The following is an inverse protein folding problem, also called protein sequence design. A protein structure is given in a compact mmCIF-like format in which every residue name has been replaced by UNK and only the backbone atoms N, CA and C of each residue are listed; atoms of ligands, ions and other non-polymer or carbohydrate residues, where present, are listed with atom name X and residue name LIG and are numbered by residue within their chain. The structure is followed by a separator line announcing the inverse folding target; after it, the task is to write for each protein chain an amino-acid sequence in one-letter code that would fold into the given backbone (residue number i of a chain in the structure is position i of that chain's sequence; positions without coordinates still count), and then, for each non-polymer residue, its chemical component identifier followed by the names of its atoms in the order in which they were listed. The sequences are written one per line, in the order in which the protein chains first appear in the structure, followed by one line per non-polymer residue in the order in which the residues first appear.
data_IF_283468030705
#
_entry.id   IF_283468030705
#
_cell.length_a   1.000
_cell.length_b   1.000
_cell.length_c   1.000
_cell.angle_alpha   90.00
_cell.angle_beta   90.00
_cell.angle_gamma   90.00
#
_symmetry.space_group_name_H-M   'P 1'
#
loop_
_entity.id
_entity.type
_entity.pdbx_description
1 polymer ?
#
# COMPACT_ATOMS: atom_id res chain seq x y z
N UNK A 1 -6.82 -12.72 -0.19
CA UNK A 1 -6.24 -13.62 0.50
C UNK A 1 -6.59 -13.53 1.81
N UNK A 2 -5.87 -12.81 2.90
CA UNK A 2 -6.59 -12.83 4.12
C UNK A 2 -8.05 -12.12 4.36
N UNK A 3 -8.44 -11.48 3.89
CA UNK A 3 -10.09 -11.52 3.94
C UNK A 3 -10.53 -13.27 3.57
N UNK A 4 -10.20 -13.29 2.53
CA UNK A 4 -11.36 -15.24 2.48
C UNK A 4 -10.51 -16.01 3.19
N UNK A 5 -9.42 -15.76 4.04
CA UNK A 5 -8.79 -16.75 5.23
C UNK A 5 -10.08 -16.28 6.40
N UNK A 6 -10.24 -15.48 6.28
CA UNK A 6 -11.01 -14.67 7.49
C UNK A 6 -12.83 -14.72 7.31
N UNK A 7 -12.97 -15.95 5.96
CA UNK A 7 -14.50 -15.95 5.40
C UNK A 7 -15.48 -15.35 5.22
N UNK A 8 -14.73 -14.19 4.40
CA UNK A 8 -15.60 -13.10 3.85
C UNK A 8 -15.29 -13.35 2.65
N UNK A 9 -16.37 -12.32 2.36
CA UNK A 9 -16.86 -12.64 0.13
C UNK A 9 -16.30 -11.48 -0.34
N UNK A 10 -15.55 -11.67 -1.56
CA UNK A 10 -14.47 -10.86 -1.93
C UNK A 10 -14.84 -10.34 -2.95
N UNK A 11 -15.18 -9.33 -3.37
CA UNK A 11 -15.24 -8.85 -5.05
C UNK A 11 -14.19 -7.72 -5.78
N UNK A 12 -13.73 -7.94 -6.69
CA UNK A 12 -12.67 -7.16 -7.27
C UNK A 12 -12.88 -5.86 -8.52
N UNK A 13 -12.35 -5.12 -8.16
CA UNK A 13 -12.52 -4.01 -9.57
C UNK A 13 -11.04 -3.62 -9.42
N UNK A 14 -10.76 -4.00 -10.57
CA UNK A 14 -9.45 -3.52 -10.99
C UNK A 14 -8.99 -2.89 -12.53
N UNK A 15 -7.89 -2.61 -13.28
CA UNK A 15 -7.97 -2.87 -14.46
C UNK A 15 -7.21 -4.06 -14.78
N UNK A 16 -6.94 -4.67 -15.62
CA UNK A 16 -6.15 -6.00 -16.32
C UNK A 16 -4.80 -6.08 -15.56
N UNK A 17 -4.55 -7.52 -15.13
CA UNK A 17 -3.59 -7.70 -14.23
C UNK A 17 -2.17 -7.34 -14.99
N UNK A 18 -1.25 -6.84 -14.19
CA UNK A 18 0.29 -6.77 -15.31
C UNK A 18 1.01 -8.20 -15.53
N UNK A 19 1.34 -8.94 -16.62
CA UNK A 19 2.10 -9.78 -16.79
C UNK A 19 2.63 -10.25 -16.14
N UNK A 20 2.55 -11.02 -14.97
CA UNK A 20 3.80 -11.95 -14.14
C UNK A 20 3.32 -11.03 -12.62
N UNK A 21 2.07 -10.25 -12.27
CA UNK A 21 1.46 -9.49 -11.14
C UNK A 21 1.47 -11.15 -10.39
N UNK A 22 1.21 -10.51 -9.01
CA UNK A 22 1.03 -11.71 -8.21
C UNK A 22 -0.21 -12.41 -8.35
N UNK A 23 -1.27 -11.19 -8.85
CA UNK A 23 -2.57 -11.63 -9.12
C UNK A 23 -2.62 -13.19 -10.38
N UNK A 24 -1.79 -12.97 -11.19
CA UNK A 24 -1.81 -13.88 -12.51
C UNK A 24 -0.75 -15.05 -11.72
N UNK A 25 -0.07 -14.37 -11.15
CA UNK A 25 1.44 -15.89 -11.10
C UNK A 25 0.53 -16.52 -9.92
N UNK A 26 -0.02 -16.23 -9.10
CA UNK A 26 -0.39 -17.26 -7.85
C UNK A 26 -2.44 -17.56 -8.04
N UNK A 27 -2.78 -17.04 -9.50
CA UNK A 27 -3.78 -17.75 -9.87
C UNK A 27 -4.94 -17.61 -9.11
N UNK A 28 -5.05 -16.10 -8.41
CA UNK A 28 -6.18 -15.61 -7.06
C UNK A 28 -7.23 -15.04 -7.86
N UNK A 29 -7.76 -15.40 -9.31
CA UNK A 29 -8.98 -15.34 -9.58
C UNK A 29 -10.30 -15.72 -8.84
N UNK A 30 -9.88 -17.18 -8.46
CA UNK A 30 -11.10 -17.95 -8.06
C UNK A 30 -11.84 -17.53 -6.49
N UNK A 31 -10.42 -17.15 -6.10
CA UNK A 31 -10.85 -15.90 -4.68
C UNK A 31 -12.17 -15.10 -4.55
N UNK A 32 -12.19 -14.75 -5.89
CA UNK A 32 -12.99 -13.59 -5.91
C UNK A 32 -14.77 -14.00 -6.41
N UNK A 33 -16.02 -13.38 -5.72
CA UNK A 33 -17.24 -13.95 -6.23
C UNK A 33 -17.33 -12.98 -7.57
N UNK A 34 -16.95 -11.95 -7.21
CA UNK A 34 -16.90 -11.22 -8.64
C UNK A 34 -15.81 -10.15 -9.07
N UNK A 35 -15.07 -10.48 -10.06
CA UNK A 35 -13.51 -9.80 -10.96
C UNK A 35 -14.34 -9.38 -12.06
N UNK A 36 -14.16 -7.60 -12.20
CA UNK A 36 -14.60 -6.78 -12.56
C UNK A 36 -13.27 -5.76 -13.57
N UNK A 37 -13.02 -5.63 -14.67
CA UNK A 37 -11.69 -5.55 -15.25
C UNK A 37 -12.49 -3.63 -15.90
N UNK A 38 -12.98 -2.39 -14.58
CA UNK A 38 -13.31 -1.52 -14.97
C UNK A 38 -12.33 -0.85 -14.50
N UNK A 39 -11.72 0.67 -15.12
CA UNK A 39 -11.15 1.53 -14.74
C UNK A 39 -11.89 2.76 -13.59
N UNK A 40 -11.68 2.94 -13.04
CA UNK A 40 -12.35 3.98 -11.92
C UNK A 40 -12.08 5.41 -12.64
N UNK A 41 -11.69 5.70 -13.76
CA UNK A 41 -12.54 7.08 -14.46
C UNK A 41 -13.52 7.03 -14.77
N UNK A 42 -13.79 5.71 -15.07
CA UNK A 42 -15.39 5.36 -15.49
C UNK A 42 -16.75 5.16 -14.75
N UNK A 43 -16.84 6.19 -14.11
CA UNK A 43 -18.21 6.68 -13.13
C UNK A 43 -19.40 5.43 -13.63
N UNK A 44 -19.66 5.24 -14.84
CA UNK A 44 -21.04 5.10 -14.99
C UNK A 44 -20.88 2.92 -15.09
N UNK A 45 -19.71 2.20 -15.02
CA UNK A 45 -19.45 1.16 -15.18
C UNK A 45 -19.14 1.04 -13.52
N UNK A 46 -18.83 1.84 -12.93
CA UNK A 46 -18.53 1.97 -11.67
C UNK A 46 -19.99 1.36 -10.84
N UNK A 47 -20.38 2.70 -10.90
CA UNK A 47 -21.54 2.25 -10.35
C UNK A 47 -22.83 1.11 -10.58
N UNK A 48 -22.41 1.04 -12.01
CA UNK A 48 -22.73 -0.21 -12.49
C UNK A 48 -22.59 -1.56 -11.71
N UNK A 49 -21.25 -1.54 -11.41
CA UNK A 49 -20.92 -2.61 -10.63
C UNK A 49 -21.33 -2.77 -9.27
N UNK A 50 -21.02 -1.58 -8.55
CA UNK A 50 -21.29 -1.34 -7.00
C UNK A 50 -22.78 -1.89 -6.87
N UNK A 51 -24.05 -1.02 -7.45
CA UNK A 51 -25.44 -1.93 -7.78
C UNK A 51 -25.35 -2.89 -7.67
N UNK A 52 -24.50 -4.10 -8.86
CA UNK A 52 -24.82 -5.44 -9.09
C UNK A 52 -24.16 -6.03 -7.59
N UNK A 53 -23.06 -5.89 -7.10
CA UNK A 53 -22.26 -6.25 -6.14
C UNK A 53 -22.97 -5.92 -4.77
N UNK A 54 -23.37 -5.05 -4.79
CA UNK A 54 -23.83 -4.14 -3.40
C UNK A 54 -23.07 -5.18 -2.12
N UNK A 55 -22.29 -4.31 -2.16
CA UNK A 55 -20.78 -4.53 -0.92
C UNK A 55 -21.09 -3.82 0.18
N UNK A 56 -21.18 -4.75 1.29
CA UNK A 56 -21.10 -3.98 2.52
C UNK A 56 -20.17 -3.14 3.44
N UNK A 57 -18.62 -3.50 2.55
CA UNK A 57 -17.69 -2.49 2.86
C UNK A 57 -16.42 -2.01 1.67
N UNK A 58 -16.08 -1.29 1.52
CA UNK A 58 -15.50 -0.88 0.63
C UNK A 58 -14.04 -0.22 0.90
N UNK A 59 -13.20 -0.89 0.25
CA UNK A 59 -11.68 -0.76 0.29
C UNK A 59 -11.00 -0.49 -1.00
N UNK A 60 -10.79 0.89 -0.60
CA UNK A 60 -9.67 1.78 -2.22
C UNK A 60 -8.79 1.82 -2.11
N UNK A 61 -8.04 1.04 -2.79
CA UNK A 61 -6.78 0.80 -3.01
C UNK A 61 -6.01 1.28 -4.46
N UNK A 62 -7.12 1.28 -5.57
CA UNK A 62 -6.84 1.78 -6.88
C UNK A 62 -5.85 2.70 -6.96
N UNK A 63 -4.72 2.84 -7.72
CA UNK A 63 -4.79 4.30 -7.90
C UNK A 63 -3.49 3.53 -8.64
N UNK A 64 -2.89 5.21 -9.32
CA UNK A 64 -1.20 5.17 -9.98
C UNK A 64 -0.55 5.39 -9.07
N UNK A 65 0.67 3.92 -8.90
CA UNK A 65 0.74 4.35 -7.44
C UNK A 65 2.74 4.59 -7.66
N UNK A 66 3.17 4.88 -8.78
CA UNK A 66 4.77 5.05 -9.08
C UNK A 66 4.91 6.43 -8.83
N UNK A 67 5.79 7.20 -8.52
CA UNK A 67 6.47 7.94 -8.72
C UNK A 67 7.20 8.62 -9.64
N UNK A 68 7.33 7.64 -10.14
CA UNK A 68 8.53 8.21 -11.25
C UNK A 68 7.55 7.94 -13.12
N UNK A 69 6.48 7.46 -12.54
CA UNK A 69 5.45 7.94 -13.68
C UNK A 69 4.67 8.23 -13.77
N UNK A 70 4.43 9.15 -12.48
CA UNK A 70 3.52 9.88 -12.27
C UNK A 70 4.21 11.76 -12.76
N UNK A 71 5.53 11.47 -12.88
CA UNK A 71 6.26 12.48 -13.63
C UNK A 71 6.53 12.37 -15.37
N UNK A 72 6.12 10.81 -16.11
CA UNK A 72 5.79 10.63 -17.05
C UNK A 72 5.11 11.25 -17.87
N UNK A 73 3.63 10.85 -17.07
CA UNK A 73 2.44 11.19 -17.52
C UNK A 73 1.63 11.12 -16.33
N UNK A 74 1.60 12.53 -16.07
CA UNK A 74 0.93 13.75 -14.96
C UNK A 74 -0.66 13.38 -14.95
N UNK A 75 -0.66 13.64 -16.28
CA UNK A 75 -2.51 13.61 -16.56
C UNK A 75 -3.56 12.22 -15.80
N UNK A 76 -2.63 11.19 -16.21
CA UNK A 76 -3.51 10.10 -16.22
C UNK A 76 -3.41 9.76 -14.26
N UNK A 77 -2.33 10.30 -13.95
CA UNK A 77 -1.97 10.20 -12.47
C UNK A 77 -3.15 11.15 -11.84
N UNK A 78 -3.47 12.52 -11.79
CA UNK A 78 -4.13 12.99 -10.91
C UNK A 78 -5.78 12.72 -11.39
N UNK A 79 -5.94 12.26 -13.24
CA UNK A 79 -6.89 11.53 -13.72
C UNK A 79 -7.43 10.33 -12.54
N UNK A 80 -6.72 9.35 -12.49
CA UNK A 80 -7.19 8.12 -11.66
C UNK A 80 -7.17 8.49 -10.20
N UNK A 81 -6.33 9.12 -10.02
CA UNK A 81 -6.01 9.45 -8.26
C UNK A 81 -7.26 10.30 -7.27
N UNK A 82 -7.17 10.97 -8.29
CA UNK A 82 -8.18 12.17 -7.98
C UNK A 82 -10.18 12.33 -8.45
N UNK A 83 -10.16 12.12 -9.78
CA UNK A 83 -11.08 11.81 -10.37
C UNK A 83 -11.65 10.54 -10.39
N UNK A 84 -10.70 9.32 -10.26
CA UNK A 84 -11.09 7.74 -9.94
C UNK A 84 -11.69 8.02 -8.35
N UNK A 85 -10.49 8.71 -7.48
CA UNK A 85 -11.37 8.46 -6.20
C UNK A 85 -12.95 8.95 -5.88
N UNK A 86 -13.29 10.30 -6.41
CA UNK A 86 -14.44 11.25 -6.08
C UNK A 86 -15.62 9.92 -6.88
N UNK A 87 -15.02 9.56 -7.97
CA UNK A 87 -15.91 7.92 -8.40
C UNK A 87 -16.07 7.12 -7.78
N UNK A 88 -15.30 6.42 -6.90
CA UNK A 88 -15.64 5.51 -5.79
C UNK A 88 -16.32 6.15 -4.29
N UNK A 89 -16.10 7.12 -4.19
CA UNK A 89 -17.00 7.75 -3.22
C UNK A 89 -18.47 8.41 -3.49
N UNK A 90 -18.51 8.81 -4.76
CA UNK A 90 -19.99 9.10 -5.50
C UNK A 90 -20.65 7.80 -5.66
N UNK A 91 -20.03 6.51 -6.39
CA UNK A 91 -20.75 5.18 -6.23
C UNK A 91 -21.23 4.58 -4.63
N UNK A 92 -20.57 4.71 -3.62
CA UNK A 92 -20.63 4.55 -2.16
C UNK A 92 -21.57 5.13 -1.63
N UNK A 93 -21.51 6.13 -1.51
CA UNK A 93 -22.77 6.81 -1.14
C UNK A 93 -24.21 6.87 -2.09
N UNK A 94 -23.93 6.45 -3.05
CA UNK A 94 -25.28 5.62 -3.79
C UNK A 94 -25.88 4.76 -3.61
N UNK A 95 -24.98 3.62 -2.96
CA UNK A 95 -25.24 2.52 -2.99
C UNK A 95 -25.43 1.42 -1.35
N UNK A 96 -26.73 1.31 -1.05
CA UNK A 96 -27.08 1.71 0.26
C UNK A 96 -26.70 0.74 1.45
N UNK A 97 -26.20 -0.23 0.44
CA UNK A 97 -25.65 -1.69 1.23
C UNK A 97 -24.24 -1.33 2.13
N UNK A 98 -23.72 -0.12 1.56
CA UNK A 98 -22.47 -0.03 1.97
C UNK A 98 -22.45 0.70 3.23
N UNK A 99 -21.66 -0.14 4.44
CA UNK A 99 -21.82 0.42 6.18
C UNK A 99 -20.59 1.20 6.46
N UNK A 100 -19.75 1.17 5.79
CA UNK A 100 -18.36 1.35 5.52
C UNK A 100 -17.28 1.63 4.75
N UNK A 101 -16.86 2.42 4.43
CA UNK A 101 -15.65 2.72 3.39
C UNK A 101 -14.20 2.98 3.64
N UNK A 102 -13.05 2.55 3.21
CA UNK A 102 -11.63 2.74 4.07
C UNK A 102 -11.27 3.29 2.60
N UNK A 103 -11.08 4.95 2.77
CA UNK A 103 -10.59 5.04 1.45
C UNK A 103 -8.15 5.24 1.79
N UNK A 104 -7.62 4.61 0.73
CA UNK A 104 -6.14 4.08 0.92
C UNK A 104 -5.28 5.62 0.25
N UNK A 105 -4.44 6.80 1.30
CA UNK A 105 -3.70 7.03 0.95
C UNK A 105 -2.16 7.11 1.30
N UNK A 106 -1.25 8.19 1.13
CA UNK A 106 0.47 7.66 1.11
C UNK A 106 1.18 8.66 2.17
N UNK A 107 1.76 8.02 3.05
CA UNK A 107 2.90 9.05 3.86
C UNK A 107 3.11 10.18 2.84
N UNK A 108 3.37 10.79 1.77
CA UNK A 108 3.95 11.61 1.02
C UNK A 108 3.03 12.64 0.63
N UNK A 109 1.63 12.42 1.37
CA UNK A 109 0.95 13.47 1.33
C UNK A 109 1.31 14.82 2.07
N UNK A 110 1.91 14.47 2.97
CA UNK A 110 2.59 15.37 4.15
C UNK A 110 3.69 16.63 3.62
N UNK A 111 3.93 17.78 4.08
CA UNK A 111 4.58 18.64 3.58
C UNK A 111 6.17 18.26 4.45
N UNK A 112 6.41 17.60 3.54
CA UNK A 112 8.01 17.22 3.68
C UNK A 112 8.87 17.94 4.41
N UNK A 113 8.92 18.28 5.82
CA UNK A 113 10.22 18.97 6.28
C UNK A 113 11.50 18.36 6.84
N UNK A 114 11.62 16.70 6.60
CA UNK A 114 12.60 16.14 7.04
C UNK A 114 12.52 15.68 8.33
N UNK A 115 11.31 15.86 9.07
CA UNK A 115 11.13 15.53 10.48
C UNK A 115 11.23 14.20 10.66
N UNK A 116 11.77 14.35 12.09
CA UNK A 116 12.31 12.67 12.49
C UNK A 116 11.53 11.58 13.42
N UNK A 117 10.46 12.97 14.06
CA UNK A 117 9.14 12.40 14.97
C UNK A 117 8.30 11.99 13.95
N UNK A 118 8.27 12.07 12.92
CA UNK A 118 7.07 11.29 11.89
C UNK A 118 6.08 12.40 11.97
N UNK A 119 5.22 12.53 11.09
CA UNK A 119 4.14 13.07 10.48
C UNK A 119 2.70 12.60 11.05
N UNK A 120 2.06 13.22 11.97
CA UNK A 120 0.72 12.94 12.70
C UNK A 120 -0.37 13.36 12.04
N UNK A 121 -1.74 12.89 11.82
CA UNK A 121 -2.24 13.01 11.10
C UNK A 121 -3.11 14.29 10.64
N UNK A 122 -2.85 15.44 11.99
CA UNK A 122 -3.25 16.60 11.76
C UNK A 122 -1.99 17.77 10.82
N UNK A 123 -1.29 17.28 9.83
CA UNK A 123 -0.42 17.62 9.93
C UNK A 123 -0.50 18.10 7.86
N UNK A 124 0.01 19.47 7.85
CA UNK A 124 -0.40 20.30 6.72
C UNK A 124 0.24 18.95 5.75
N UNK A 125 -0.58 19.17 4.57
CA UNK A 125 -0.55 18.24 3.19
C UNK A 125 -0.33 18.96 1.96
N UNK A 126 0.80 18.70 1.42
CA UNK A 126 1.69 19.49 0.75
C UNK A 126 2.81 18.43 -0.47
N UNK A 127 1.67 16.89 -0.95
CA UNK A 127 2.86 16.89 -1.80
C UNK A 127 3.21 17.64 -3.17
N UNK A 128 4.78 17.13 -3.41
CA UNK A 128 6.26 17.51 -3.68
C UNK A 128 5.94 16.95 -5.30
N UNK A 129 5.69 16.07 -5.81
CA UNK A 129 6.10 15.41 -7.31
C UNK A 129 3.99 15.36 -7.66
N UNK A 130 4.21 15.14 -9.30
CA UNK A 130 2.50 14.21 -9.22
C UNK A 130 2.03 13.31 -8.82
N UNK A 131 2.35 12.13 -8.18
CA UNK A 131 1.65 11.56 -7.33
C UNK A 131 1.27 12.16 -5.54
N UNK A 132 2.28 12.37 -5.19
CA UNK A 132 2.11 12.93 -4.01
C UNK A 132 1.56 13.61 -3.83
N UNK A 133 1.35 14.89 -4.79
CA UNK A 133 0.15 15.92 -4.74
C UNK A 133 -0.71 15.21 -4.96
N UNK A 134 -1.29 14.24 -6.09
CA UNK A 134 -2.59 13.91 -6.44
C UNK A 134 -3.31 12.94 -5.28
N UNK A 135 -2.52 12.03 -4.21
CA UNK A 135 -2.48 11.69 -3.35
C UNK A 135 -3.34 12.38 -2.36
N UNK A 136 -2.33 13.79 -2.23
CA UNK A 136 -2.52 14.52 -1.12
C UNK A 136 -4.14 15.16 -1.48
N UNK A 137 -4.40 15.68 -2.57
CA UNK A 137 -5.59 15.76 -3.03
C UNK A 137 -7.09 15.00 -2.80
N UNK A 138 -6.49 13.62 -3.13
CA UNK A 138 -7.33 12.89 -3.56
C UNK A 138 -7.98 12.41 -1.74
N UNK A 139 -7.41 12.73 -0.51
CA UNK A 139 -7.01 12.63 0.95
C UNK A 139 -8.11 14.01 1.02
N UNK A 140 -8.02 15.02 0.89
CA UNK A 140 -8.55 16.09 1.30
C UNK A 140 -9.87 16.45 0.28
N UNK A 141 -10.09 16.02 -0.73
CA UNK A 141 -11.43 15.72 -1.00
C UNK A 141 -11.91 15.01 -0.42
N UNK A 142 -11.95 13.58 0.26
CA UNK A 142 -12.38 12.59 0.70
C UNK A 142 -12.81 13.42 1.96
N UNK A 143 -12.15 14.24 2.61
CA UNK A 143 -12.26 14.40 3.84
C UNK A 143 -13.57 15.39 3.85
N UNK A 144 -13.44 16.16 3.08
CA UNK A 144 -14.48 17.23 2.24
C UNK A 144 -15.67 16.70 1.90
N UNK A 145 -15.78 16.03 1.14
CA UNK A 145 -16.75 15.12 0.29
C UNK A 145 -17.33 14.28 1.88
N UNK A 146 -16.91 13.46 2.36
CA UNK A 146 -17.48 12.90 3.75
C UNK A 146 -17.97 14.14 4.49
N UNK A 147 -18.15 15.34 4.52
CA UNK A 147 -18.49 16.04 5.23
C UNK A 147 -20.01 17.03 4.80
N UNK A 148 -19.80 16.87 3.70
CA UNK A 148 -20.41 17.75 2.82
C UNK A 148 -21.97 16.35 2.23
N UNK A 149 -21.01 15.05 2.08
CA UNK A 149 -22.44 14.33 1.79
C UNK A 149 -22.63 13.71 2.87
N UNK A 150 -24.23 13.06 2.23
CA UNK A 150 -24.81 11.47 2.96
C UNK A 150 -23.68 10.27 3.17
N UNK A 151 -22.62 9.95 3.50
CA UNK A 151 -22.03 9.05 3.00
C UNK A 151 -22.09 8.09 4.43
N UNK A 152 -21.64 7.10 4.29
CA UNK A 152 -20.89 5.92 5.41
C UNK A 152 -20.32 6.15 5.73
N UNK A 153 -19.85 5.99 7.48
CA UNK A 153 -18.77 5.82 7.63
C UNK A 153 -17.53 5.55 6.58
N UNK A 154 -16.64 6.60 7.30
CA UNK A 154 -14.96 6.38 6.52
C UNK A 154 -13.95 7.21 6.73
N UNK A 155 -13.11 6.39 6.48
CA UNK A 155 -11.53 6.34 7.13
C UNK A 155 -10.78 6.64 6.15
N UNK A 156 -9.63 7.31 6.62
CA UNK A 156 -8.43 7.72 5.32
C UNK A 156 -7.55 7.00 6.46
N UNK A 157 -6.70 5.71 5.50
CA UNK A 157 -5.30 5.25 5.55
C UNK A 157 -4.39 5.50 4.66
N UNK A 158 -3.71 6.62 5.75
CA UNK A 158 -2.07 6.98 5.51
C UNK A 158 -0.91 5.28 5.39
N UNK A 159 -0.18 5.02 4.71
CA UNK A 159 0.81 3.98 4.91
C UNK A 159 1.98 4.85 4.77
N UNK A 160 3.21 4.22 4.80
CA UNK A 160 4.45 4.35 4.29
C UNK A 160 4.89 3.60 3.24
N UNK A 161 6.20 2.91 3.54
CA UNK A 161 6.79 2.48 2.55
C UNK A 161 6.63 0.58 2.56
N UNK A 162 5.30 0.01 2.34
CA UNK A 162 5.14 -1.13 2.17
C UNK A 162 5.50 -2.10 1.55
N UNK A 163 6.32 -3.00 1.87
CA UNK A 163 7.12 -4.37 1.18
C UNK A 163 6.49 -5.61 2.05
N UNK A 164 6.43 -6.96 0.47
CA UNK A 164 6.19 -7.92 0.69
C UNK A 164 6.23 -8.11 -0.45
N UNK A 165 6.18 -10.16 -0.40
CA UNK A 165 6.35 -10.90 -1.47
C UNK A 165 5.60 -10.85 -2.49
N UNK A 166 6.22 -11.02 -3.67
CA UNK A 166 4.96 -10.98 -5.48
C UNK A 166 4.94 -9.49 -6.09
N UNK A 167 5.41 -8.55 -5.23
CA UNK A 167 5.49 -7.11 -5.83
C UNK A 167 6.14 -7.07 -7.30
N UNK A 168 6.09 -6.86 -8.20
CA UNK A 168 6.91 -6.88 -9.69
C UNK A 168 7.05 -5.72 -10.39
N UNK A 169 6.66 -4.16 -9.61
CA UNK A 169 6.74 -3.45 -9.88
C UNK A 169 8.30 -2.82 -10.40
N UNK A 170 8.56 -2.40 -11.23
CA UNK A 170 9.83 -1.47 -11.65
C UNK A 170 10.19 -0.26 -10.93
N UNK A 171 11.41 0.41 -10.51
CA UNK A 171 11.45 1.10 -9.84
C UNK A 171 11.48 1.47 -8.58
N UNK A 172 10.70 0.42 -8.05
CA UNK A 172 10.37 -0.03 -6.15
C UNK A 172 11.50 -0.74 -5.85
N UNK A 173 12.42 -0.22 -4.66
CA UNK A 173 13.55 -1.14 -4.10
C UNK A 173 13.62 -2.61 -3.90
N UNK A 174 12.98 -3.27 -3.23
CA UNK A 174 12.60 -4.48 -3.02
C UNK A 174 12.49 -5.26 -4.50
N UNK A 175 11.76 -5.04 -5.21
CA UNK A 175 11.75 -6.00 -6.67
C UNK A 175 12.73 -5.89 -7.55
N UNK A 176 13.40 -4.67 -7.09
CA UNK A 176 14.68 -4.14 -8.08
C UNK A 176 15.96 -4.87 -7.92
N UNK A 177 16.21 -5.28 -6.67
CA UNK A 177 17.02 -5.89 -5.49
C UNK A 177 16.86 -7.32 -6.17
N UNK A 178 15.37 -7.91 -5.80
CA UNK A 178 15.54 -9.37 -6.37
C UNK A 178 15.72 -9.66 -7.58
N UNK A 179 15.09 -8.51 -8.72
CA UNK A 179 15.63 -9.04 -9.60
C UNK A 179 17.44 -9.03 -10.33
N UNK A 180 17.81 -8.09 -9.37
CA UNK A 180 19.19 -7.82 -9.84
C UNK A 180 19.70 -9.07 -9.36
N UNK A 181 19.66 -9.48 -8.31
CA UNK A 181 20.25 -10.33 -7.16
C UNK A 181 19.84 -12.17 -8.55
N UNK A 182 18.27 -12.26 -8.64
CA UNK A 182 18.17 -13.32 -9.73
C UNK A 182 19.02 -13.36 -11.13
N UNK A 183 19.64 -12.57 -11.42
CA UNK A 183 20.23 -12.27 -12.91
C UNK A 183 21.75 -12.20 -12.78
N UNK A 184 21.93 -12.47 -11.18
CA UNK A 184 23.60 -12.06 -10.81
C UNK A 184 24.38 -10.68 -11.20
N UNK A 185 23.67 -9.96 -11.06
CA UNK A 185 23.65 -8.19 -11.03
C UNK A 185 24.20 -7.78 -9.82
N UNK A 186 24.83 -6.62 -9.71
CA UNK A 186 25.00 -6.21 -8.55
C UNK A 186 23.94 -4.30 -8.50
N UNK A 187 22.57 -4.41 -7.83
CA UNK A 187 22.16 -3.38 -8.34
C UNK A 187 22.98 -1.99 -7.98
N UNK A 188 22.30 -0.85 -8.69
CA UNK A 188 23.20 0.54 -8.18
C UNK A 188 21.56 1.37 -7.45
N UNK A 189 22.12 1.81 -6.32
CA UNK A 189 21.08 2.78 -5.45
C UNK A 189 21.26 4.27 -5.47
N UNK A 190 20.31 5.01 -6.03
CA UNK A 190 20.01 6.20 -6.23
C UNK A 190 20.44 7.24 -4.66
N UNK A 191 19.38 7.12 -3.78
CA UNK A 191 19.82 7.89 -2.51
C UNK A 191 19.98 6.55 -1.61
N UNK A 192 21.19 6.00 -1.07
CA UNK A 192 21.10 5.35 0.50
C UNK A 192 21.37 5.28 1.22
N UNK A 193 21.25 6.83 1.45
CA UNK A 193 21.17 7.46 2.95
C UNK A 193 19.45 7.65 2.78
N UNK A 194 18.39 8.04 1.89
CA UNK A 194 17.35 7.93 2.14
C UNK A 194 16.65 6.88 3.31
N UNK A 195 15.90 7.94 4.17
CA UNK A 195 15.08 7.21 5.18
C UNK A 195 13.70 6.88 4.90
N UNK A 196 13.25 5.65 5.35
CA UNK A 196 11.94 4.95 5.27
C UNK A 196 11.09 4.40 6.31
N UNK A 197 10.12 4.77 6.45
CA UNK A 197 9.38 3.83 7.08
C UNK A 197 8.95 2.05 6.43
N UNK A 198 10.00 1.43 6.79
CA UNK A 198 9.47 0.19 6.22
C UNK A 198 8.88 -0.91 6.78
N UNK A 199 7.06 -0.96 6.17
CA UNK A 199 6.56 -2.14 6.90
C UNK A 199 6.38 -2.97 6.11
N UNK A 200 5.52 -4.49 6.50
CA UNK A 200 5.44 -5.40 5.98
C UNK A 200 3.83 -5.32 5.61
N UNK A 201 3.62 -5.83 4.36
CA UNK A 201 2.07 -5.79 4.06
C UNK A 201 1.40 -5.96 5.02
N UNK A 202 1.60 -7.10 5.52
CA UNK A 202 0.68 -8.30 6.70
C UNK A 202 0.28 -7.57 7.84
N UNK A 203 0.94 -6.27 7.73
CA UNK A 203 0.82 -5.44 9.18
C UNK A 203 -0.33 -4.41 8.87
N UNK A 204 0.41 -4.25 7.86
CA UNK A 204 -0.35 -2.91 7.42
C UNK A 204 -1.91 -3.34 6.41
N UNK A 205 -1.78 -4.55 6.36
CA UNK A 205 -3.56 -4.89 5.99
C UNK A 205 -4.27 -5.02 7.20
N UNK A 206 -3.52 -5.64 8.24
CA UNK A 206 -4.36 -6.02 9.41
C UNK A 206 -4.70 -4.39 10.37
N UNK A 207 -4.09 -3.51 10.15
CA UNK A 207 -4.16 -2.31 10.50
C UNK A 207 -5.81 -2.00 9.91
N UNK A 208 -5.51 -2.08 8.53
CA UNK A 208 -6.59 -1.70 7.60
C UNK A 208 -8.28 -2.54 7.99
N UNK A 209 -7.67 -3.77 8.61
CA UNK A 209 -9.28 -4.51 8.61
C UNK A 209 -9.53 -4.28 10.20
N UNK A 210 -8.61 -3.91 11.10
CA UNK A 210 -8.87 -3.25 12.72
C UNK A 210 -9.99 -2.08 12.53
N UNK A 211 -9.65 -1.36 11.65
CA UNK A 211 -9.78 0.04 11.35
C UNK A 211 -11.20 0.22 10.24
N UNK A 212 -11.49 -1.12 9.69
CA UNK A 212 -12.95 -1.44 9.07
C UNK A 212 -13.14 -2.02 10.26
N UNK A 213 -12.83 -3.00 11.21
CA UNK A 213 -14.35 -3.39 12.10
C UNK A 213 -14.35 -1.94 13.22
N UNK A 214 -13.53 -1.06 13.12
CA UNK A 214 -13.94 -0.28 14.13
C UNK A 214 -14.95 0.74 13.02
N UNK A 215 -14.81 1.29 12.03
CA UNK A 215 -15.85 1.68 10.99
C UNK A 215 -17.11 1.51 11.57
N UNK A 216 -17.21 -0.04 11.17
CA UNK A 216 -18.40 -0.59 11.17
C UNK A 216 -19.36 -0.85 12.57
N UNK A 217 -18.45 -0.30 13.70
CA UNK A 217 -19.01 0.17 15.19
C UNK A 217 -19.59 1.84 15.22
N UNK A 218 -18.90 2.51 14.44
CA UNK A 218 -19.14 3.99 14.54
C UNK A 218 -18.24 4.34 15.12
N UNK A 219 -16.95 4.06 15.40
CA UNK A 219 -15.36 4.69 16.12
C UNK A 219 -14.39 4.76 15.40
N UNK A 220 -14.36 4.40 13.92
CA UNK A 220 -13.48 4.35 13.18
C UNK A 220 -13.43 5.48 11.99
N UNK A 221 -14.12 6.73 12.33
CA UNK A 221 -13.96 7.68 11.31
C UNK A 221 -12.62 8.66 11.41
N UNK A 222 -12.71 9.34 10.29
CA UNK A 222 -11.44 10.21 9.78
C UNK A 222 -9.93 9.55 9.29
N UNK A 223 -8.61 10.22 9.73
CA UNK A 223 -7.70 10.03 9.40
C UNK A 223 -6.60 9.15 10.06
N UNK A 224 -5.90 8.48 9.31
CA UNK A 224 -5.12 7.03 10.26
C UNK A 224 -3.96 7.13 9.59
N UNK A 225 -2.67 7.33 10.58
CA UNK A 225 -1.64 6.61 10.26
C UNK A 225 -1.04 5.24 10.56
N UNK A 226 -0.34 4.55 9.36
CA UNK A 226 0.13 3.50 9.65
C UNK A 226 1.34 3.10 9.29
N UNK A 227 2.48 3.11 10.47
CA UNK A 227 3.81 2.59 10.18
C UNK A 227 4.59 2.32 11.04
N UNK A 228 5.73 1.75 10.83
CA UNK A 228 6.62 1.04 12.06
C UNK A 228 7.08 1.60 13.52
N UNK A 229 6.80 1.15 14.04
CA UNK A 229 7.52 1.74 15.57
C UNK A 229 8.88 2.51 14.67
N UNK A 230 9.01 3.61 16.24
CA UNK A 230 10.01 5.06 15.26
C UNK A 230 11.46 4.20 15.48
N UNK A 231 11.66 3.15 16.43
CA UNK A 231 13.08 2.59 16.12
C UNK A 231 13.09 2.03 15.05
N UNK A 232 12.33 1.38 14.28
CA UNK A 232 12.17 0.56 13.19
C UNK A 232 12.31 0.92 11.96
N UNK A 233 12.46 2.23 12.01
CA UNK A 233 13.30 3.12 10.60
C UNK A 233 14.43 2.81 10.46
N UNK A 234 14.85 2.54 8.66
CA UNK A 234 15.97 2.52 8.28
C UNK A 234 16.25 3.18 7.12
N UNK A 235 17.36 3.17 6.81
CA UNK A 235 17.75 3.91 4.83
C UNK A 235 17.78 2.60 4.27
N UNK A 236 17.67 2.95 2.67
CA UNK A 236 17.81 2.75 1.74
C UNK A 236 18.79 1.32 1.53
N UNK A 237 20.22 1.93 1.86
CA UNK A 237 21.33 0.70 2.04
C UNK A 237 21.15 -0.06 3.16
N UNK A 238 20.40 -0.02 4.36
CA UNK A 238 20.44 -1.04 5.38
C UNK A 238 19.40 -2.20 4.89
N UNK A 239 18.22 -1.42 4.12
CA UNK A 239 17.17 -2.40 3.54
C UNK A 239 18.05 -3.39 2.99
N UNK A 240 19.11 -2.74 1.72
CA UNK A 240 19.55 -2.94 0.60
C UNK A 240 20.63 -4.36 1.24
N UNK A 241 21.40 -4.23 2.50
CA UNK A 241 22.15 -5.01 2.85
C UNK A 241 21.47 -5.94 3.44
N UNK A 242 20.81 -5.80 4.09
CA UNK A 242 20.16 -6.77 5.03
C UNK A 242 19.28 -7.36 3.51
N UNK A 243 18.30 -7.23 2.45
CA UNK A 243 18.12 -8.13 1.67
C UNK A 243 19.65 -9.59 1.12
N UNK A 244 20.36 -8.05 0.42
CA UNK A 244 21.50 -8.97 -0.06
C UNK A 244 22.28 -10.15 1.23
N UNK A 245 22.25 -10.11 2.29
CA UNK A 245 22.30 -11.18 3.06
C UNK A 245 21.70 -11.81 3.28
N UNK A 246 20.72 -11.95 3.14
CA UNK A 246 19.53 -12.82 3.54
C UNK A 246 19.42 -13.29 1.93
N UNK A 247 19.80 -13.02 0.94
CA UNK A 247 19.46 -13.51 -0.35
C UNK A 247 20.90 -14.60 -0.56
N UNK A 248 22.06 -13.56 -0.04
CA UNK A 248 23.75 -14.79 -0.28
C UNK A 248 24.11 -14.04 -0.85
N UNK A 249 24.26 -12.95 -1.62
CA UNK A 249 25.12 -12.38 -2.14
C UNK A 249 26.26 -11.69 -1.97
N UNK A 250 27.71 -11.66 -2.67
CA UNK A 250 28.79 -11.06 -1.76
C UNK A 250 28.70 -9.36 -1.92
N UNK A 251 28.00 -8.73 -3.06
CA UNK A 251 27.88 -7.39 -2.94
C UNK A 251 26.75 -7.32 -2.91
N UNK A 252 25.56 -6.36 -1.97
CA UNK A 252 24.45 -6.33 -1.84
C UNK A 252 24.37 -5.00 -3.01
N UNK A 253 24.72 -3.86 -3.12
CA UNK A 253 24.74 -2.94 -4.12
C UNK A 253 25.83 -2.07 -4.63
N UNK A 254 25.49 -1.15 -5.71
CA UNK A 254 26.90 -0.26 -5.54
C UNK A 254 25.93 1.28 -5.92
N UNK A 255 27.20 2.46 -5.27
CA UNK A 255 26.05 3.98 -5.55
C UNK A 255 25.67 4.35 -6.96
N UNK A 256 24.81 4.91 -7.37
CA UNK A 256 24.20 5.01 -8.13
C UNK A 256 24.74 6.19 -8.83
N UNK A 257 25.55 6.79 -9.41
CA UNK A 257 26.42 8.65 -9.38
C UNK A 257 25.50 9.34 -10.39
N UNK A 258 24.51 8.69 -11.09
CA UNK A 258 23.61 9.50 -11.91
C UNK A 258 22.99 10.48 -11.48
N UNK A 259 22.19 11.87 -12.50
CA UNK A 259 21.00 12.31 -11.82
C UNK A 259 19.77 11.89 -11.42
N UNK A 260 19.15 11.85 -10.82
CA UNK A 260 17.72 11.61 -10.65
C UNK A 260 16.60 12.75 -10.03
N UNK A 261 15.41 12.73 -10.36
CA UNK A 261 14.55 13.41 -9.76
C UNK A 261 14.93 13.58 -8.20
N UNK A 262 14.03 14.91 -7.42
CA UNK A 262 14.25 14.95 -5.92
C UNK A 262 13.48 13.97 -5.64
N UNK A 263 13.95 13.00 -4.93
CA UNK A 263 13.60 12.14 -3.39
C UNK A 263 13.52 12.66 -2.00
N UNK A 264 12.45 12.69 -1.20
CA UNK A 264 12.63 13.16 -0.10
C UNK A 264 13.81 12.32 1.09
N UNK A 265 14.60 13.33 1.52
CA UNK A 265 15.57 12.60 2.40
C UNK A 265 15.39 11.72 3.51
N UNK A 266 14.18 12.23 4.56
CA UNK A 266 13.68 11.65 5.46
C UNK A 266 12.24 11.30 5.42
N UNK A 267 11.58 10.33 5.72
CA UNK A 267 10.01 10.30 5.26
C UNK A 267 10.14 9.57 6.26
N UNK A 268 9.04 9.81 7.53
CA UNK A 268 8.19 9.07 8.47
C UNK A 268 6.97 9.25 9.09
N UNK A 269 6.13 8.77 9.28
CA UNK A 269 4.93 8.54 10.42
C UNK A 269 4.93 8.33 11.73
N UNK A 270 4.26 8.71 12.27
CA UNK A 270 3.91 8.94 13.70
C UNK A 270 2.48 8.12 13.86
N UNK A 271 2.31 6.65 13.87
CA UNK A 271 1.33 5.88 14.32
C UNK A 271 0.61 5.61 16.02
N UNK A 272 1.31 6.94 16.62
CA UNK A 272 0.57 6.83 17.94
C UNK A 272 -0.98 6.74 17.86
N UNK A 273 -1.76 7.29 17.14
CA UNK A 273 -3.08 7.09 17.25
C UNK A 273 -3.84 6.10 17.46
N UNK A 274 -3.07 5.06 15.67
CA UNK A 274 -3.63 3.85 16.10
C UNK A 274 -3.07 3.12 16.77
N UNK A 275 -1.94 2.90 17.33
CA UNK A 275 -1.75 2.01 18.12
C UNK A 275 -2.76 2.13 19.39
N UNK A 276 -2.99 3.43 19.94
CA UNK A 276 -3.59 4.21 20.83
C UNK A 276 -5.17 3.46 21.11
N UNK A 277 -5.84 4.09 19.93
CA UNK A 277 -7.05 4.15 19.68
C UNK A 277 -7.42 3.11 19.07
N UNK A 278 -6.83 2.17 17.97
CA UNK A 278 -7.07 0.93 17.38
C UNK A 278 -6.58 -0.05 18.21
N UNK A 279 -5.78 -0.19 19.30
CA UNK A 279 -4.77 -0.90 19.65
C UNK A 279 -3.98 -2.19 18.80
N UNK A 280 -3.80 -1.24 17.71
CA UNK A 280 -3.17 -1.84 16.74
C UNK A 280 -1.39 -2.12 16.87
N UNK A 281 -0.64 -2.54 16.65
CA UNK A 281 0.80 -2.54 16.56
C UNK A 281 0.89 -3.04 15.66
N UNK A 282 2.14 -3.22 14.97
CA UNK A 282 2.80 -4.11 14.23
C UNK A 282 3.41 -5.59 14.94
N UNK A 283 3.10 -6.49 14.53
CA UNK A 283 3.42 -7.84 14.39
C UNK A 283 5.05 -8.83 13.90
N UNK A 284 5.35 -7.61 13.01
CA UNK A 284 7.03 -7.89 12.26
C UNK A 284 7.57 -6.43 12.51
N UNK A 285 8.81 -6.75 13.43
CA UNK A 285 9.58 -5.76 13.58
C UNK A 285 10.50 -6.00 12.03
N UNK A 286 11.37 -4.61 11.96
CA UNK A 286 12.32 -4.35 10.34
C UNK A 286 13.11 -5.77 10.02
N UNK A 287 13.90 -6.56 10.83
CA UNK A 287 14.22 -7.62 10.08
C UNK A 287 13.69 -8.86 10.11
N UNK A 288 12.31 -9.19 10.73
CA UNK A 288 11.56 -9.75 10.18
C UNK A 288 10.80 -9.78 9.07
N UNK A 289 10.63 -8.42 8.82
CA UNK A 289 9.58 -7.95 7.41
C UNK A 289 10.30 -7.82 6.34
N UNK A 290 11.90 -7.77 6.44
CA UNK A 290 12.68 -7.94 5.18
C UNK A 290 12.54 -9.41 4.78
N UNK A 291 12.95 -10.12 5.96
CA UNK A 291 13.37 -11.59 6.20
C UNK A 291 12.52 -11.89 5.01
N UNK A 292 10.93 -11.92 6.19
CA UNK A 292 9.79 -12.90 5.55
C UNK A 292 9.47 -12.10 4.15
N UNK A 293 9.85 -11.11 3.22
CA UNK A 293 9.71 -10.49 2.47
C UNK A 293 10.56 -11.22 1.07
N UNK A 294 11.96 -11.18 1.32
CA UNK A 294 12.88 -11.97 1.01
C UNK A 294 12.47 -13.29 0.36
N UNK A 295 12.59 -14.41 1.54
CA UNK A 295 12.50 -15.16 1.91
C UNK A 295 11.37 -15.98 0.88
N UNK A 296 10.51 -15.36 0.47
CA UNK A 296 9.01 -15.23 0.07
C UNK A 296 9.39 -15.34 -1.61
N UNK A 297 10.53 -14.41 -2.36
CA UNK A 297 11.11 -14.32 -3.73
C UNK A 297 11.73 -15.70 -3.97
N UNK A 298 13.16 -16.01 -2.54
CA UNK A 298 13.83 -17.21 -2.48
C UNK A 298 13.06 -18.69 -3.12
N UNK A 299 12.16 -18.91 -2.07
CA UNK A 299 11.11 -19.79 -2.27
C UNK A 299 10.36 -19.76 -3.45
N UNK A 300 10.11 -18.70 -3.87
CA UNK A 300 9.17 -18.79 -4.79
C UNK A 300 10.66 -18.92 -6.76
N UNK A 301 11.25 -18.38 -6.44
CA UNK A 301 12.79 -18.92 -7.30
C UNK A 301 13.12 -20.00 -6.91
N UNK A 302 13.00 -21.07 -6.00
CA UNK A 302 13.51 -22.01 -5.91
C UNK A 302 12.23 -23.07 -6.32
N UNK A 303 10.75 -22.69 -7.02
CA UNK A 303 9.92 -23.35 -7.00
C UNK A 303 8.44 -23.76 -6.50
N UNK A 304 8.18 -22.81 -5.34
CA UNK A 304 7.45 -22.84 -4.89
C UNK A 304 6.37 -21.94 -5.41
N UNK A 305 4.93 -22.82 -5.29
CA UNK A 305 3.97 -21.60 -6.25
C UNK A 305 3.94 -20.10 -5.67
N UNK A 306 3.69 -19.26 -6.07
CA UNK A 306 3.26 -18.31 -5.42
C UNK A 306 2.12 -17.88 -4.48
N UNK A 307 1.43 -18.86 -4.59
CA UNK A 307 0.01 -18.84 -3.94
C UNK A 307 0.29 -19.38 -2.75
N UNK A 308 1.15 -20.77 -2.59
CA UNK A 308 1.85 -21.36 -1.54
C UNK A 308 2.72 -20.54 -0.54
N UNK A 309 3.17 -19.81 -1.17
CA UNK A 309 4.37 -18.97 -0.57
C UNK A 309 3.76 -17.61 0.15
N UNK A 310 2.34 -17.37 -0.53
CA UNK A 310 1.63 -16.31 0.41
C UNK A 310 0.72 -16.72 1.47
N UNK A 311 0.23 -18.09 1.31
CA UNK A 311 -0.19 -18.51 2.25
C UNK A 311 0.18 -19.22 3.34
N UNK A 312 1.50 -19.43 3.59
CA UNK A 312 2.51 -19.80 4.12
C UNK A 312 2.79 -18.61 5.28
N UNK A 313 2.84 -17.13 4.28
CA UNK A 313 3.02 -15.97 5.37
C UNK A 313 1.82 -15.90 5.94
N UNK A 314 0.61 -15.56 5.15
CA UNK A 314 -0.60 -15.38 6.39
C UNK A 314 -1.06 -16.41 7.23
N UNK A 315 -1.00 -17.14 7.16
CA UNK A 315 -0.98 -18.19 8.01
C UNK A 315 0.09 -18.55 9.59
N UNK A 316 1.67 -18.06 9.09
CA UNK A 316 1.82 -17.49 10.45
C UNK A 316 1.85 -16.55 10.75
N UNK A 317 1.25 -15.23 10.02
CA UNK A 317 1.35 -14.46 10.36
C UNK A 317 0.30 -13.88 11.42
N UNK A 318 -1.16 -14.98 11.35
CA UNK A 318 -2.30 -15.04 12.18
C UNK A 318 -1.64 -15.53 13.25
N UNK A 319 -0.54 -16.85 13.43
CA UNK A 319 -0.57 -17.49 14.58
C UNK A 319 0.69 -16.34 15.16
N UNK A 320 0.72 -15.20 15.49
CA UNK A 320 1.56 -14.62 16.21
C UNK A 320 0.70 -13.98 16.80
N UNK A 321 0.88 -14.39 18.34
CA UNK A 321 -0.38 -13.42 18.81
C UNK A 321 0.20 -11.56 19.59
#
# INVERSE_FOLDING_TARGET
MLLKERSHKVSGISLDPIRKSLFESAEIQDIFEHDKRIDIRNSLLLEDAFRKVSPDVVIHMAAQPLVRESYRDPVTTYDTNIQGTLNVLKATSKTKSVKAQLILTTDKVYKNVNKREGYVESEVLRGHDPYSSSKAIADLLTQAYVRSAKSCPTAIARAGNVIGGGDTSSERLIPDLINSYSNNLVPALRFPNAVRPWQHVLDCLNGYLILVDKLLTGNGEGVWNFGPAENEIRTVAEVSDLVGKIWGVEKSWVKDNGDHPHEAGLLNLNSSKARSQLHWKDKLGFEESIRWTTDWYKNVYSGLSPIEAAKRNIEKFESIK
#
